data_IF_908427633217
#
_entry.id   IF_908427633217
#
_cell.length_a   1.000
_cell.length_b   1.000
_cell.length_c   1.000
_cell.angle_alpha   90.00
_cell.angle_beta   90.00
_cell.angle_gamma   90.00
#
_symmetry.space_group_name_H-M   'P 1'
#
loop_
_entity.id
_entity.type
_entity.pdbx_description
1 polymer ?
#
# COMPACT_ATOMS: atom_id res chain seq x y z
N UNK A 1 -14.73 -13.90 -21.74
CA UNK A 1 -14.18 -13.98 -20.25
C UNK A 1 -13.18 -14.32 -19.74
N UNK A 2 -12.12 -14.83 -19.87
CA UNK A 2 -11.09 -15.71 -19.21
C UNK A 2 -9.87 -14.21 -19.08
N UNK A 3 -9.68 -13.88 -20.38
CA UNK A 3 -8.51 -12.81 -20.51
C UNK A 3 -8.64 -11.50 -20.00
N UNK A 4 -9.98 -11.62 -19.90
CA UNK A 4 -10.78 -9.81 -19.07
C UNK A 4 -10.29 -9.68 -17.22
N UNK A 5 -10.39 -11.11 -16.73
CA UNK A 5 -10.12 -11.39 -15.25
C UNK A 5 -8.72 -10.86 -14.82
N UNK A 6 -7.78 -11.68 -15.91
CA UNK A 6 -6.30 -11.64 -15.93
C UNK A 6 -6.03 -10.12 -15.76
N UNK A 7 -6.76 -9.63 -16.58
CA UNK A 7 -6.17 -7.39 -16.14
C UNK A 7 -6.62 -7.07 -15.51
N UNK A 8 -8.08 -7.42 -14.82
CA UNK A 8 -8.49 -7.26 -13.84
C UNK A 8 -7.94 -7.26 -12.60
N UNK A 9 -7.23 -8.75 -12.43
CA UNK A 9 -6.51 -9.13 -11.42
C UNK A 9 -5.41 -7.67 -11.80
N UNK A 10 -4.48 -7.81 -12.51
CA UNK A 10 -3.32 -7.18 -12.38
C UNK A 10 -4.02 -5.59 -12.01
N UNK A 11 -4.67 -4.71 -12.47
CA UNK A 11 -5.10 -3.84 -12.09
C UNK A 11 -5.33 -3.66 -10.53
N UNK A 12 -6.02 -4.63 -10.50
CA UNK A 12 -6.59 -4.62 -9.03
C UNK A 12 -5.41 -4.55 -8.12
N UNK A 13 -4.22 -5.82 -8.26
CA UNK A 13 -2.76 -6.13 -7.43
C UNK A 13 -2.38 -4.24 -7.80
N UNK A 14 -2.47 -3.83 -8.81
CA UNK A 14 -1.64 -2.36 -9.17
C UNK A 14 -2.32 -1.56 -8.06
N UNK A 15 -3.83 -1.35 -7.99
CA UNK A 15 -4.49 -0.94 -6.91
C UNK A 15 -4.30 -1.05 -5.40
N UNK A 16 -3.91 -1.90 -5.04
CA UNK A 16 -3.52 -2.77 -4.00
C UNK A 16 -2.15 -1.95 -3.55
N UNK A 17 -1.42 -1.90 -4.65
CA UNK A 17 0.17 -1.51 -4.12
C UNK A 17 0.27 0.18 -3.83
N UNK A 18 -0.36 0.63 -5.22
CA UNK A 18 -0.63 1.97 -4.59
C UNK A 18 -0.82 2.62 -3.27
N UNK A 19 -2.51 2.03 -3.23
CA UNK A 19 -3.51 2.02 -1.67
C UNK A 19 -1.96 2.24 -0.40
N UNK A 20 -1.73 1.08 -0.34
CA UNK A 20 -0.63 0.39 0.28
C UNK A 20 0.27 1.87 0.73
N UNK A 21 1.54 2.23 -0.77
CA UNK A 21 2.14 3.40 -0.71
C UNK A 21 1.42 4.55 0.29
N UNK A 22 0.32 5.04 -0.62
CA UNK A 22 -0.53 6.46 -0.39
C UNK A 22 -0.65 5.84 1.25
N UNK A 23 -1.14 4.89 2.06
CA UNK A 23 -1.55 4.94 3.61
C UNK A 23 0.10 5.20 4.06
N UNK A 24 0.97 4.61 3.36
CA UNK A 24 2.61 4.78 4.35
C UNK A 24 2.89 6.08 4.40
N UNK A 25 2.93 6.94 3.06
CA UNK A 25 3.11 7.91 2.68
C UNK A 25 2.19 9.04 4.35
N UNK A 26 1.05 8.62 4.68
CA UNK A 26 -0.20 9.74 4.94
C UNK A 26 0.21 8.85 6.54
N UNK A 27 1.19 8.05 7.17
CA UNK A 27 1.61 7.65 7.91
C UNK A 27 2.51 8.27 8.42
N UNK A 28 3.86 8.77 7.20
CA UNK A 28 4.97 8.71 7.75
C UNK A 28 4.80 10.38 7.60
N UNK A 29 3.66 11.07 7.35
CA UNK A 29 3.18 12.41 7.26
C UNK A 29 2.43 13.19 8.68
N UNK A 30 1.63 11.92 8.93
CA UNK A 30 1.29 11.62 10.51
C UNK A 30 2.34 11.87 11.40
N UNK A 31 3.07 10.97 11.07
CA UNK A 31 4.35 10.88 11.82
C UNK A 31 5.35 12.47 11.98
N UNK A 32 5.32 12.64 11.21
CA UNK A 32 6.28 14.53 10.69
C UNK A 32 5.66 15.22 11.54
N UNK A 33 4.28 15.66 11.50
CA UNK A 33 3.45 16.41 11.44
C UNK A 33 3.37 16.22 13.18
N UNK A 34 4.39 17.37 13.64
CA UNK A 34 4.81 17.54 15.34
C UNK A 34 5.95 16.77 16.23
N UNK A 35 6.52 16.73 15.80
CA UNK A 35 7.67 16.54 16.47
C UNK A 35 8.56 18.05 16.21
N UNK A 36 8.76 18.94 17.27
CA UNK A 36 9.53 19.83 17.41
C UNK A 36 10.71 19.70 18.50
N UNK A 37 11.84 20.16 18.73
CA UNK A 37 12.60 19.54 19.59
C UNK A 37 13.12 21.04 20.08
N UNK A 38 12.75 21.35 20.92
CA UNK A 38 13.51 22.70 21.61
C UNK A 38 14.67 22.41 23.07
N UNK A 39 15.87 22.80 21.95
CA UNK A 39 17.28 22.84 23.63
C UNK A 39 16.82 23.96 24.92
N UNK A 40 16.51 23.76 26.15
CA UNK A 40 16.16 24.71 27.23
C UNK A 40 16.98 23.71 27.93
N UNK A 41 17.22 24.75 29.53
CA UNK A 41 17.91 24.46 30.38
C UNK A 41 16.67 23.77 31.28
N UNK A 42 17.51 23.01 32.08
CA UNK A 42 16.38 21.73 33.16
C UNK A 42 16.21 22.75 34.01
N UNK A 43 14.72 22.66 34.72
CA UNK A 43 14.21 23.36 35.70
C UNK A 43 14.47 23.32 37.39
N UNK A 44 15.40 21.92 37.39
CA UNK A 44 16.32 21.29 38.74
C UNK A 44 17.61 22.03 38.57
N UNK A 45 17.89 21.78 37.38
CA UNK A 45 19.49 22.39 37.17
C UNK A 45 20.09 23.47 36.00
N UNK A 46 19.84 24.33 36.39
CA UNK A 46 20.08 25.40 35.55
C UNK A 46 21.46 25.35 33.99
N UNK A 47 22.15 24.77 34.68
CA UNK A 47 23.69 24.49 34.06
C UNK A 47 23.45 23.19 32.78
N UNK A 48 22.39 22.27 33.11
CA UNK A 48 22.40 20.68 32.38
C UNK A 48 21.17 21.17 31.17
N UNK A 49 21.92 20.93 29.77
CA UNK A 49 21.14 21.63 28.72
C UNK A 49 20.23 20.01 28.80
N UNK A 50 18.79 20.30 28.53
CA UNK A 50 17.75 19.55 28.12
C UNK A 50 16.70 19.53 27.11
N UNK A 51 16.85 18.42 26.22
CA UNK A 51 15.45 18.47 25.17
C UNK A 51 14.31 18.41 25.38
N UNK A 52 13.80 19.20 25.07
CA UNK A 52 12.17 19.33 24.96
C UNK A 52 11.58 18.99 23.94
N UNK A 53 10.53 17.57 23.87
CA UNK A 53 9.92 17.53 22.43
C UNK A 53 8.81 17.61 22.49
N UNK A 54 8.00 18.59 21.92
CA UNK A 54 6.81 18.97 21.58
C UNK A 54 5.96 18.54 20.64
N UNK A 55 5.30 17.96 21.00
CA UNK A 55 4.02 17.19 20.27
C UNK A 55 2.84 18.13 20.27
N UNK A 56 2.24 18.47 19.43
CA UNK A 56 1.50 18.97 19.09
C UNK A 56 0.31 18.56 17.93
N UNK A 57 -0.87 19.27 17.47
CA UNK A 57 -1.68 19.56 16.37
C UNK A 57 -1.54 20.59 15.18
N UNK A 58 -0.71 20.81 14.51
CA UNK A 58 -0.92 22.78 14.10
C UNK A 58 -2.23 23.08 13.68
N UNK A 59 -2.32 23.77 14.39
CA UNK A 59 -4.13 24.50 14.58
C UNK A 59 -4.61 24.57 13.00
N UNK A 60 -4.21 25.00 11.99
CA UNK A 60 -4.75 25.23 10.24
C UNK A 60 -5.05 23.96 9.87
N UNK A 61 -5.08 22.80 10.43
CA UNK A 61 -5.15 21.74 9.87
C UNK A 61 -6.71 21.16 11.13
N UNK A 62 -7.66 21.81 11.71
CA UNK A 62 -8.31 21.37 12.56
C UNK A 62 -9.45 22.38 11.67
N UNK A 63 -10.05 22.30 10.38
CA UNK A 63 -11.13 22.21 9.58
C UNK A 63 -11.99 21.40 9.89
N UNK A 64 -11.76 19.82 9.83
CA UNK A 64 -13.02 18.80 9.45
C UNK A 64 -11.92 17.50 10.58
N UNK A 65 -12.34 17.04 11.78
CA UNK A 65 -11.15 16.31 12.15
C UNK A 65 -12.06 14.71 11.89
N UNK A 66 -13.15 15.19 10.99
CA UNK A 66 -13.91 13.57 10.81
C UNK A 66 -13.59 13.39 9.39
N UNK A 67 -12.81 14.41 8.78
CA UNK A 67 -12.44 13.84 7.09
C UNK A 67 -11.36 13.17 6.87
N UNK A 68 -10.51 13.07 7.98
CA UNK A 68 -9.71 12.04 7.76
C UNK A 68 -10.16 10.99 8.19
N UNK A 69 -10.99 10.76 8.51
CA UNK A 69 -11.11 9.13 9.37
C UNK A 69 -12.07 8.85 7.82
N UNK A 70 -13.12 9.43 7.70
CA UNK A 70 -13.67 9.34 6.36
C UNK A 70 -12.47 8.80 5.20
N UNK A 71 -11.67 9.67 5.17
CA UNK A 71 -10.64 9.04 3.97
C UNK A 71 -9.85 7.70 3.94
N UNK A 72 -9.60 7.45 6.03
CA UNK A 72 -8.86 6.74 6.14
C UNK A 72 -10.47 5.15 5.44
N UNK A 73 -11.44 5.10 5.94
CA UNK A 73 -12.50 4.19 5.36
C UNK A 73 -12.39 4.58 4.21
N UNK A 74 -12.64 5.08 3.43
CA UNK A 74 -12.50 4.97 2.07
C UNK A 74 -11.52 4.02 1.20
N UNK A 75 -10.70 4.39 2.21
CA UNK A 75 -9.48 3.70 1.56
C UNK A 75 -9.26 2.37 2.09
N UNK A 76 -9.39 1.89 3.23
CA UNK A 76 -9.97 0.63 3.90
C UNK A 76 -11.11 -0.17 2.91
N UNK A 77 -12.20 0.53 2.33
CA UNK A 77 -12.73 -0.11 1.87
C UNK A 77 -12.63 -0.42 0.08
N UNK A 78 -11.90 0.35 -0.67
CA UNK A 78 -10.83 0.08 -1.84
C UNK A 78 -9.79 -1.11 -1.03
N UNK A 79 -9.23 -0.99 -0.33
CA UNK A 79 -8.41 -2.34 0.28
C UNK A 79 -9.65 -3.20 0.18
N UNK A 80 -10.11 -3.09 0.73
CA UNK A 80 -11.06 -4.81 0.97
C UNK A 80 -11.78 -5.22 -0.18
N UNK A 81 -12.22 -4.27 -0.97
CA UNK A 81 -12.58 -4.78 -2.75
C UNK A 81 -11.43 -5.15 -3.63
N UNK A 82 -10.13 -4.87 -3.16
CA UNK A 82 -9.11 -5.16 -3.89
C UNK A 82 -8.77 -6.73 -3.54
N UNK A 83 -8.67 -6.49 -2.10
CA UNK A 83 -8.60 -7.96 -2.05
C UNK A 83 -9.56 -9.12 -2.10
N UNK A 84 -10.50 -8.73 -1.80
CA UNK A 84 -11.72 -9.48 -2.45
C UNK A 84 -11.74 -10.20 -3.87
N UNK A 85 -11.24 -9.24 -5.26
CA UNK A 85 -11.24 -9.43 -6.29
C UNK A 85 -9.86 -10.79 -6.49
N UNK A 86 -8.86 -10.05 -5.41
CA UNK A 86 -7.34 -10.54 -5.90
C UNK A 86 -7.76 -12.52 -5.40
N UNK A 87 -8.63 -12.26 -4.17
CA UNK A 87 -9.07 -13.64 -3.87
C UNK A 87 -10.16 -14.31 -4.87
N UNK A 88 -11.12 -13.93 -5.39
CA UNK A 88 -11.94 -14.61 -6.95
C UNK A 88 -10.96 -15.20 -7.34
N UNK A 89 -9.67 -14.37 -8.00
CA UNK A 89 -8.63 -14.58 -9.16
C UNK A 89 -8.05 -15.88 -8.78
N UNK A 90 -7.26 -15.48 -7.71
CA UNK A 90 -6.82 -16.87 -7.04
C UNK A 90 -7.46 -18.04 -7.29
N UNK A 91 -8.76 -18.05 -6.13
CA UNK A 91 -9.70 -19.16 -6.20
C UNK A 91 -10.06 -19.56 -7.84
N UNK A 92 -10.16 -19.00 -8.99
CA UNK A 92 -10.06 -18.95 -10.46
C UNK A 92 -8.82 -19.68 -10.90
N UNK A 93 -7.62 -19.44 -10.27
CA UNK A 93 -6.30 -19.92 -10.95
C UNK A 93 -6.52 -21.33 -10.65
N UNK A 94 -6.45 -21.88 -8.64
CA UNK A 94 -6.51 -23.16 -8.82
C UNK A 94 -7.50 -24.04 -9.62
N UNK A 95 -8.51 -23.56 -9.99
CA UNK A 95 -9.42 -24.20 -11.30
C UNK A 95 -8.65 -24.14 -12.71
N UNK A 96 -7.13 -23.87 -13.08
CA UNK A 96 -7.08 -23.83 -14.01
C UNK A 96 -6.07 -24.93 -14.02
N UNK A 97 -5.36 -25.82 -15.23
CA UNK A 97 -4.23 -26.45 -15.17
C UNK A 97 -3.20 -26.41 -14.69
N UNK A 98 -1.96 -26.88 -14.04
CA UNK A 98 -0.66 -26.40 -13.28
C UNK A 98 -0.17 -26.02 -14.47
N UNK A 99 -0.02 -26.31 -16.09
CA UNK A 99 0.89 -26.26 -16.97
C UNK A 99 0.49 -24.53 -17.29
N UNK A 100 -1.00 -24.45 -17.46
CA UNK A 100 -1.58 -22.94 -18.07
C UNK A 100 -1.12 -21.75 -17.23
N UNK A 101 -1.31 -22.25 -15.60
CA UNK A 101 -0.74 -21.46 -15.03
C UNK A 101 0.76 -20.93 -14.63
N UNK A 102 1.71 -21.57 -15.22
CA UNK A 102 2.89 -21.36 -15.57
C UNK A 102 2.78 -20.64 -16.59
N UNK A 103 1.89 -20.75 -17.77
CA UNK A 103 1.90 -19.85 -19.01
C UNK A 103 1.25 -18.60 -18.44
N UNK A 104 0.68 -18.48 -17.77
CA UNK A 104 -0.02 -17.09 -17.10
C UNK A 104 1.47 -16.94 -16.45
N UNK A 105 1.88 -16.85 -15.37
CA UNK A 105 2.83 -16.52 -14.24
C UNK A 105 3.94 -15.99 -15.55
N UNK A 106 4.67 -16.44 -16.60
CA UNK A 106 5.43 -15.66 -17.91
C UNK A 106 5.14 -14.95 -18.60
N UNK A 107 3.83 -15.41 -18.86
CA UNK A 107 3.46 -14.27 -20.31
C UNK A 107 2.77 -12.98 -19.72
N UNK A 108 2.16 -13.09 -18.23
CA UNK A 108 1.16 -11.71 -18.29
C UNK A 108 1.65 -11.41 -16.49
N UNK A 109 2.25 -11.93 -15.80
CA UNK A 109 3.08 -11.55 -14.25
C UNK A 109 4.48 -11.02 -14.83
N UNK A 110 5.29 -12.21 -15.33
CA UNK A 110 6.48 -11.73 -16.10
C UNK A 110 6.66 -10.97 -17.07
N UNK A 111 5.69 -10.36 -18.30
CA UNK A 111 5.97 -10.03 -19.20
C UNK A 111 6.72 -10.56 -20.43
N UNK A 112 6.94 -11.75 -20.26
CA UNK A 112 7.72 -12.57 -20.58
C UNK A 112 7.54 -12.55 -22.24
N UNK A 113 8.45 -12.40 -23.45
CA UNK A 113 7.76 -12.94 -25.09
C UNK A 113 7.73 -14.29 -25.14
N UNK A 114 6.81 -14.47 -25.41
CA UNK A 114 6.59 -15.84 -26.23
C UNK A 114 7.67 -17.21 -26.04
N UNK A 115 8.59 -16.70 -26.92
CA UNK A 115 10.03 -17.33 -27.23
C UNK A 115 10.73 -17.62 -25.69
N UNK A 116 11.00 -17.00 -24.91
CA UNK A 116 11.55 -16.76 -23.47
C UNK A 116 10.17 -18.14 -22.84
N UNK A 117 9.11 -17.90 -23.05
CA UNK A 117 8.06 -18.72 -22.30
C UNK A 117 8.02 -19.95 -23.03
N UNK A 118 8.26 -20.18 -24.03
CA UNK A 118 8.67 -22.02 -24.61
C UNK A 118 9.52 -22.52 -24.18
N UNK A 119 10.82 -21.34 -23.73
CA UNK A 119 12.21 -22.05 -23.36
C UNK A 119 12.10 -22.31 -21.92
N UNK A 120 11.19 -21.70 -21.06
CA UNK A 120 11.40 -22.12 -19.89
C UNK A 120 9.82 -22.91 -19.83
N UNK A 121 9.21 -23.38 -20.57
CA UNK A 121 8.19 -24.20 -20.68
C UNK A 121 8.73 -25.38 -21.41
N UNK A 122 9.82 -25.78 -21.50
CA UNK A 122 10.78 -27.08 -22.27
C UNK A 122 10.44 -27.23 -23.84
N UNK A 123 9.99 -26.32 -24.29
CA UNK A 123 9.82 -26.51 -25.88
C UNK A 123 10.27 -25.48 -26.47
#
# INVERSE_FOLDING_TARGET
MDKQILKDYIDACAQVKETKEQLLKLRKAKKRREQDAVKGSSHEFPYTAQTFRIEGIAYPLVQDPGEEERLEEVLRERLRNAEKIKHDVEAWMNTIPMRMQRIIRYRIFEDLPWGQVAVRMGR
#
